data_IF_608896455487
#
_entry.id   IF_608896455487
#
_cell.length_a   1.000
_cell.length_b   1.000
_cell.length_c   1.000
_cell.angle_alpha   90.00
_cell.angle_beta   90.00
_cell.angle_gamma   90.00
#
_symmetry.space_group_name_H-M   'P 1'
#
loop_
_entity.id
_entity.type
_entity.pdbx_description
1 polymer ?
#
# COMPACT_ATOMS: atom_id res chain seq x y z
N UNK A 1 12.68 -21.79 15.80
CA UNK A 1 12.48 -23.51 14.85
C UNK A 1 11.42 -22.48 13.58
N UNK A 2 11.28 -23.54 12.96
CA UNK A 2 10.37 -22.57 11.50
C UNK A 2 9.38 -23.69 11.23
N UNK A 3 8.17 -23.26 10.66
CA UNK A 3 6.71 -23.26 10.33
C UNK A 3 6.46 -23.00 8.98
N UNK A 4 5.55 -23.26 7.94
CA UNK A 4 4.97 -23.33 6.85
C UNK A 4 3.63 -24.04 6.63
N UNK A 5 2.34 -23.51 6.54
CA UNK A 5 1.93 -22.36 6.23
C UNK A 5 2.12 -22.61 4.06
N UNK A 6 0.98 -22.44 3.60
CA UNK A 6 0.33 -22.05 1.96
C UNK A 6 -1.33 -21.04 2.04
N UNK A 7 -0.68 -20.37 1.65
CA UNK A 7 -2.28 -19.08 2.19
C UNK A 7 -2.24 -18.33 0.71
N UNK A 8 -3.41 -17.78 0.13
CA UNK A 8 -3.81 -17.37 -0.99
C UNK A 8 -4.60 -15.90 -0.92
N UNK A 9 -3.91 -14.84 -2.02
CA UNK A 9 -5.09 -13.51 -2.45
C UNK A 9 -5.86 -14.09 -3.65
N UNK A 10 -6.68 -13.52 -4.10
CA UNK A 10 -7.16 -13.61 -5.20
C UNK A 10 -8.02 -12.37 -5.25
N UNK A 11 -7.93 -12.05 -6.93
CA UNK A 11 -8.51 -11.13 -7.13
C UNK A 11 -8.94 -11.35 -8.99
N UNK A 12 -10.80 -11.48 -8.22
CA UNK A 12 -11.48 -11.30 -9.25
C UNK A 12 -11.71 -10.98 -10.61
N UNK A 13 -10.65 -9.90 -11.27
CA UNK A 13 -10.70 -9.60 -12.17
C UNK A 13 -11.09 -10.83 -13.20
N UNK A 14 -11.31 -10.19 -14.53
CA UNK A 14 -11.58 -10.53 -15.92
C UNK A 14 -10.80 -10.29 -16.75
N UNK A 15 -10.07 -8.79 -16.77
CA UNK A 15 -9.19 -8.44 -17.46
C UNK A 15 -7.80 -8.85 -17.22
N UNK A 16 -6.86 -8.55 -18.28
CA UNK A 16 -5.38 -8.66 -17.34
C UNK A 16 -5.02 -7.72 -17.04
N UNK A 17 -4.52 -8.06 -15.74
CA UNK A 17 -4.06 -7.33 -14.85
C UNK A 17 -2.27 -6.69 -14.91
N UNK A 18 -2.10 -5.52 -15.54
CA UNK A 18 -0.49 -5.03 -15.95
C UNK A 18 0.71 -5.71 -14.24
N UNK A 19 1.60 -6.05 -14.59
CA UNK A 19 2.94 -7.15 -13.96
C UNK A 19 2.97 -5.93 -13.22
N UNK A 20 3.20 -4.34 -13.37
CA UNK A 20 3.50 -3.30 -12.27
C UNK A 20 2.43 -3.46 -10.87
N UNK A 21 1.34 -3.74 -11.64
CA UNK A 21 0.32 -3.77 -10.29
C UNK A 21 0.52 -5.20 -9.63
N UNK A 22 0.68 -6.07 -10.05
CA UNK A 22 0.63 -7.19 -9.30
C UNK A 22 2.09 -7.39 -8.43
N UNK A 23 3.19 -6.84 -8.99
CA UNK A 23 4.65 -6.13 -8.44
C UNK A 23 3.65 -5.62 -6.87
N UNK A 24 3.22 -4.66 -7.28
CA UNK A 24 2.92 -3.46 -6.32
C UNK A 24 1.99 -4.34 -5.02
N UNK A 25 1.12 -4.84 -5.44
CA UNK A 25 -0.02 -6.07 -4.82
C UNK A 25 1.39 -6.55 -3.89
N UNK A 26 1.91 -7.63 -3.97
CA UNK A 26 3.20 -8.44 -3.33
C UNK A 26 3.88 -7.19 -2.73
N UNK A 27 4.45 -6.49 -3.00
CA UNK A 27 5.00 -5.71 -1.94
C UNK A 27 4.08 -4.73 -0.86
N UNK A 28 2.87 -4.59 -1.49
CA UNK A 28 2.11 -4.35 -0.59
C UNK A 28 1.83 -5.45 0.94
N UNK A 29 1.48 -6.80 0.26
CA UNK A 29 1.59 -7.60 0.93
C UNK A 29 2.64 -7.82 2.14
N UNK A 30 3.77 -8.13 1.18
CA UNK A 30 4.50 -7.84 2.09
C UNK A 30 4.74 -6.94 3.25
N UNK A 31 4.80 -5.71 2.95
CA UNK A 31 4.72 -4.64 3.89
C UNK A 31 3.34 -5.41 5.20
N UNK A 32 2.29 -5.74 4.92
CA UNK A 32 1.14 -5.84 5.57
C UNK A 32 1.51 -7.08 6.27
N UNK A 33 1.90 -8.26 5.95
CA UNK A 33 2.43 -9.43 6.72
C UNK A 33 3.50 -9.55 7.23
N UNK A 34 4.61 -8.81 7.23
CA UNK A 34 5.77 -8.17 8.31
C UNK A 34 5.11 -7.71 9.30
N UNK A 35 4.44 -6.83 9.71
CA UNK A 35 3.14 -6.91 10.74
C UNK A 35 2.65 -7.73 11.83
N UNK A 36 2.21 -8.73 10.89
CA UNK A 36 1.45 -9.65 11.40
C UNK A 36 2.88 -10.48 13.33
N UNK A 37 4.10 -10.74 13.23
CA UNK A 37 4.81 -10.96 14.05
C UNK A 37 4.43 -10.15 15.08
N UNK A 38 4.66 -8.67 15.21
CA UNK A 38 4.08 -7.98 16.51
C UNK A 38 2.69 -7.91 16.58
N UNK A 39 1.89 -8.30 15.96
CA UNK A 39 0.31 -8.49 16.30
C UNK A 39 0.41 -9.58 17.30
N UNK A 40 1.21 -10.95 17.07
CA UNK A 40 1.44 -12.13 17.70
C UNK A 40 1.44 -11.60 19.28
N UNK A 41 2.97 -11.19 19.12
CA UNK A 41 3.35 -10.50 20.69
C UNK A 41 2.64 -9.70 21.42
N UNK A 42 1.64 -8.53 20.65
CA UNK A 42 0.72 -8.03 21.27
C UNK A 42 -0.26 -8.82 22.22
N UNK A 43 -1.08 -9.67 21.30
CA UNK A 43 -1.86 -10.50 21.96
C UNK A 43 -1.54 -11.40 22.70
N UNK A 44 0.06 -12.38 22.87
CA UNK A 44 0.19 -13.21 24.12
C UNK A 44 1.62 -12.84 24.02
N UNK A 45 2.24 -11.94 25.04
CA UNK A 45 3.76 -11.68 25.24
C UNK A 45 3.78 -13.03 25.70
N UNK A 46 3.97 -14.07 25.72
CA UNK A 46 4.90 -15.34 25.83
C UNK A 46 4.83 -15.75 24.76
N UNK A 47 5.06 -15.49 23.35
CA UNK A 47 5.48 -15.54 22.06
C UNK A 47 6.22 -14.74 21.95
N UNK A 48 7.18 -15.34 20.83
CA UNK A 48 8.45 -14.48 20.48
C UNK A 48 8.83 -14.90 18.71
N UNK A 49 8.36 -14.13 18.06
CA UNK A 49 8.32 -13.97 16.31
C UNK A 49 9.90 -13.48 15.88
N UNK A 50 10.94 -14.34 15.57
CA UNK A 50 11.94 -14.06 15.19
C UNK A 50 11.47 -13.15 13.70
N UNK A 51 11.20 -14.09 13.00
CA UNK A 51 10.89 -13.20 11.24
C UNK A 51 9.98 -14.06 10.61
N UNK A 52 9.16 -13.21 9.96
CA UNK A 52 8.17 -13.99 8.99
C UNK A 52 8.56 -13.64 7.83
N UNK A 53 8.60 -14.18 6.73
CA UNK A 53 8.98 -14.21 5.59
C UNK A 53 7.95 -14.96 4.64
N UNK A 54 7.61 -13.98 2.95
CA UNK A 54 6.89 -14.91 2.31
C UNK A 54 7.75 -15.09 0.89
N UNK A 55 7.41 -16.09 0.51
CA UNK A 55 7.44 -16.65 -1.03
C UNK A 55 6.62 -16.73 -1.80
N UNK A 56 6.57 -16.69 -2.89
CA UNK A 56 5.63 -16.83 -4.17
C UNK A 56 5.78 -18.59 -4.63
N UNK A 57 4.50 -18.96 -4.07
CA UNK A 57 4.58 -20.38 -4.59
C UNK A 57 4.36 -20.49 -5.73
N UNK A 58 2.91 -19.59 -6.45
CA UNK A 58 2.15 -19.89 -7.59
C UNK A 58 2.04 -18.31 -8.60
N UNK A 59 2.06 -18.04 -9.09
CA UNK A 59 1.07 -17.06 -9.75
C UNK A 59 0.67 -17.44 -11.22
N UNK A 60 -0.76 -17.31 -11.55
CA UNK A 60 -1.89 -17.44 -12.66
C UNK A 60 -2.29 -16.39 -13.36
N UNK A 61 -2.18 -16.43 -14.40
CA UNK A 61 -2.79 -15.42 -15.00
C UNK A 61 -4.40 -15.45 -15.83
N UNK A 62 -4.83 -14.32 -15.74
CA UNK A 62 -6.57 -14.40 -16.02
C UNK A 62 -6.93 -13.49 -14.78
N UNK A 63 -7.83 -13.94 -13.96
CA UNK A 63 -7.90 -13.34 -12.71
C UNK A 63 -6.42 -13.43 -11.63
N UNK A 64 -6.24 -13.12 -11.16
CA UNK A 64 -4.70 -13.01 -10.31
C UNK A 64 -5.13 -13.85 -9.47
N UNK A 65 -4.45 -14.92 -9.18
CA UNK A 65 -4.27 -15.98 -8.02
C UNK A 65 -2.65 -15.63 -7.93
N UNK A 66 -2.72 -15.76 -6.39
CA UNK A 66 -1.04 -15.62 -5.86
C UNK A 66 -1.47 -16.55 -4.52
N UNK A 67 -0.72 -17.58 -5.08
CA UNK A 67 -0.55 -18.66 -4.16
C UNK A 67 1.34 -18.51 -3.17
N UNK A 68 0.82 -17.71 -1.94
CA UNK A 68 2.31 -17.78 -0.83
C UNK A 68 2.52 -18.69 0.34
N UNK A 69 3.40 -18.74 0.14
CA UNK A 69 4.61 -20.29 1.14
C UNK A 69 5.02 -18.83 2.43
N UNK A 70 4.17 -18.91 3.27
CA UNK A 70 4.80 -18.32 4.65
C UNK A 70 5.78 -19.08 5.30
N UNK A 71 6.41 -17.94 5.87
CA UNK A 71 7.53 -18.82 6.84
C UNK A 71 7.11 -18.25 8.01
N UNK A 72 7.11 -18.62 9.49
CA UNK A 72 7.52 -18.32 10.62
C UNK A 72 8.41 -18.95 11.29
N UNK A 73 9.22 -17.88 12.03
CA UNK A 73 10.48 -18.10 12.45
C UNK A 73 10.43 -17.60 14.07
N UNK A 74 10.55 -18.81 14.82
CA UNK A 74 10.52 -18.53 16.75
C UNK A 74 11.85 -18.48 17.11
N UNK A 75 11.96 -17.96 18.44
CA UNK A 75 13.06 -17.98 19.44
C UNK A 75 14.49 -19.24 19.33
N UNK A 76 13.34 -20.28 20.26
CA UNK A 76 13.90 -21.28 20.40
C UNK A 76 12.54 -22.76 20.31
N UNK A 77 13.31 -23.86 20.63
CA UNK A 77 12.04 -25.05 20.83
C UNK A 77 11.13 -24.15 21.93
N UNK A 78 11.12 -24.32 22.76
CA UNK A 78 10.43 -23.86 24.13
C UNK A 78 9.15 -22.42 23.27
N UNK A 79 9.42 -21.13 22.60
CA UNK A 79 8.58 -20.84 21.88
C UNK A 79 7.72 -21.23 20.96
N UNK A 80 8.66 -22.24 20.30
CA UNK A 80 7.60 -22.90 18.88
C UNK A 80 6.78 -23.99 19.57
N UNK A 81 6.90 -24.14 21.12
CA UNK A 81 6.50 -25.40 21.94
C UNK A 81 5.12 -24.26 22.75
N UNK A 82 5.41 -23.54 22.63
CA UNK A 82 4.76 -22.61 23.58
C UNK A 82 3.49 -21.61 22.31
N UNK A 83 3.99 -21.63 21.17
CA UNK A 83 3.05 -21.61 20.10
C UNK A 83 2.40 -22.86 19.44
N UNK A 84 2.78 -23.80 19.84
CA UNK A 84 2.14 -25.39 19.67
C UNK A 84 1.58 -26.38 20.25
N UNK A 85 1.82 -25.76 21.65
CA UNK A 85 1.04 -26.38 23.10
C UNK A 85 0.49 -26.30 23.82
N UNK A 86 -0.21 -26.93 24.94
CA UNK A 86 -1.06 -26.36 25.95
C UNK A 86 -0.65 -25.32 26.92
N UNK A 87 -0.01 -24.21 26.69
CA UNK A 87 0.54 -23.24 27.47
C UNK A 87 -0.05 -21.71 26.72
N UNK A 88 -0.10 -21.65 26.15
CA UNK A 88 -0.71 -20.08 25.68
C UNK A 88 -2.16 -19.94 25.30
N UNK A 89 -2.87 -19.42 26.78
CA UNK A 89 -4.13 -19.90 26.70
C UNK A 89 -5.60 -19.29 26.00
N UNK A 90 -5.01 -18.48 25.15
CA UNK A 90 -6.19 -17.86 24.37
C UNK A 90 -6.04 -18.15 22.94
N UNK A 91 -5.07 -18.64 22.73
CA UNK A 91 -4.68 -19.28 21.35
C UNK A 91 -5.25 -21.31 21.21
N UNK A 92 -4.84 -21.53 22.79
CA UNK A 92 -4.60 -23.02 23.02
C UNK A 92 -6.67 -23.59 22.95
N UNK A 93 -7.65 -22.24 23.27
CA UNK A 93 -9.09 -23.03 24.08
C UNK A 93 -9.26 -23.20 22.29
N UNK A 94 -9.29 -22.13 21.44
CA UNK A 94 -9.62 -22.55 20.45
C UNK A 94 -8.91 -23.72 19.33
N UNK A 95 -7.69 -23.77 19.62
CA UNK A 95 -7.31 -25.21 19.37
C UNK A 95 -7.73 -26.77 19.54
N UNK A 96 -8.19 -26.53 21.23
CA UNK A 96 -8.35 -27.53 21.89
C UNK A 96 -10.13 -27.79 21.22
N UNK A 97 -10.46 -26.93 21.32
CA UNK A 97 -12.02 -27.14 21.04
C UNK A 97 -12.58 -27.79 19.69
N UNK A 98 -11.88 -27.13 18.54
CA UNK A 98 -11.52 -28.04 17.35
C UNK A 98 -11.06 -29.19 17.04
N UNK A 99 -10.15 -29.65 17.78
CA UNK A 99 -9.08 -30.87 17.52
C UNK A 99 -7.66 -30.26 16.39
N UNK A 100 -7.12 -28.97 16.46
CA UNK A 100 -6.65 -28.38 14.80
C UNK A 100 -5.25 -28.71 14.97
N UNK A 101 -5.23 -29.60 13.71
CA UNK A 101 -3.83 -29.63 13.27
C UNK A 101 -3.96 -28.60 12.43
N UNK A 102 -3.01 -27.45 12.21
CA UNK A 102 -2.17 -26.78 11.09
C UNK A 102 -3.42 -25.44 10.58
N UNK A 103 -4.58 -25.68 10.50
CA UNK A 103 -5.15 -24.96 10.01
C UNK A 103 -6.02 -23.97 10.83
N UNK A 104 -5.61 -23.94 12.04
CA UNK A 104 -6.29 -22.87 13.11
C UNK A 104 -5.36 -21.42 12.94
N UNK A 105 -4.36 -21.54 13.46
CA UNK A 105 -3.06 -20.53 13.38
C UNK A 105 -3.10 -19.84 12.13
N UNK A 106 -3.24 -21.04 11.05
CA UNK A 106 -3.45 -19.65 9.32
C UNK A 106 -4.85 -19.08 9.02
N UNK A 107 -5.83 -19.16 10.17
CA UNK A 107 -7.16 -18.36 9.26
C UNK A 107 -6.53 -17.17 10.62
N UNK A 108 -5.94 -17.29 11.64
CA UNK A 108 -5.85 -16.41 12.40
C UNK A 108 -4.61 -15.26 11.53
N UNK A 109 -3.61 -15.75 10.94
CA UNK A 109 -3.00 -15.04 10.18
C UNK A 109 -3.55 -14.22 8.95
N UNK A 110 -4.66 -14.95 8.15
CA UNK A 110 -5.37 -14.26 7.24
C UNK A 110 -6.32 -13.29 8.15
N UNK A 111 -6.77 -13.42 9.04
CA UNK A 111 -7.62 -12.53 10.03
C UNK A 111 -7.10 -11.27 10.53
N UNK A 112 -6.00 -11.49 10.78
CA UNK A 112 -4.88 -10.41 11.05
C UNK A 112 -4.64 -9.55 10.05
N UNK A 113 -4.38 -10.16 8.62
CA UNK A 113 -3.95 -9.39 7.47
C UNK A 113 -5.07 -8.84 6.90
N UNK A 114 -6.44 -9.36 7.01
CA UNK A 114 -7.75 -8.37 6.80
C UNK A 114 -7.96 -7.31 7.47
N UNK A 115 -7.58 -7.46 8.99
CA UNK A 115 -7.70 -5.99 10.20
C UNK A 115 -6.80 -5.19 10.30
N UNK A 116 -5.32 -5.51 8.98
CA UNK A 116 -4.68 -4.77 8.79
C UNK A 116 -4.78 -4.34 7.31
N UNK A 117 -5.43 -4.78 6.56
CA UNK A 117 -5.75 -3.84 5.22
C UNK A 117 -7.12 -3.21 5.52
N UNK A 118 -8.16 -3.31 6.77
CA UNK A 118 -9.10 -3.05 7.21
C UNK A 118 -8.50 -1.42 7.80
N UNK A 119 -7.88 -1.51 8.77
CA UNK A 119 -7.12 -0.29 9.58
C UNK A 119 -6.17 0.65 8.53
N UNK A 120 -5.44 0.54 7.51
CA UNK A 120 -4.87 0.98 6.09
C UNK A 120 -6.33 1.70 5.40
N UNK A 121 -7.28 0.98 5.08
CA UNK A 121 -8.27 1.24 4.41
C UNK A 121 -9.14 2.50 5.29
N UNK A 122 -9.64 2.43 6.27
CA UNK A 122 -9.54 3.92 7.08
C UNK A 122 -8.57 4.59 7.20
N UNK A 123 -7.18 4.92 7.00
CA UNK A 123 -5.86 5.58 7.20
C UNK A 123 -6.03 6.31 5.75
N UNK A 124 -6.52 5.85 4.53
CA UNK A 124 -6.61 5.82 3.37
C UNK A 124 -7.86 6.60 3.08
N UNK A 125 -8.89 6.41 3.34
CA UNK A 125 -9.65 7.12 3.24
C UNK A 125 -9.87 8.50 4.22
N UNK A 126 -9.38 8.60 5.78
CA UNK A 126 -8.98 9.77 6.03
C UNK A 126 -8.12 10.88 6.11
N UNK A 127 -6.82 10.08 5.70
CA UNK A 127 -6.12 10.72 4.41
C UNK A 127 -6.65 11.61 3.24
N UNK A 128 -7.40 11.11 2.27
CA UNK A 128 -8.20 11.56 1.24
C UNK A 128 -9.02 12.38 2.11
N UNK A 129 -9.74 12.80 2.70
CA UNK A 129 -10.48 13.62 3.22
C UNK A 129 -10.12 14.72 3.79
N UNK A 130 -8.90 14.24 4.70
CA UNK A 130 -7.92 15.34 4.82
C UNK A 130 -7.57 16.35 3.44
N UNK A 131 -7.05 15.46 2.64
CA UNK A 131 -6.79 16.14 1.00
C UNK A 131 -7.09 16.59 0.44
N UNK A 132 -8.50 16.48 0.46
CA UNK A 132 -9.93 16.92 -0.90
C UNK A 132 -10.64 17.94 0.04
N UNK A 133 -10.67 18.16 1.63
CA UNK A 133 -11.28 18.85 2.25
C UNK A 133 -13.04 17.83 1.94
N UNK A 134 -12.78 16.69 2.15
CA UNK A 134 -14.27 15.76 1.54
C UNK A 134 -14.58 15.11 2.62
N UNK A 135 -15.85 14.51 2.72
CA UNK A 135 -16.27 13.66 3.58
C UNK A 135 -16.54 12.03 3.03
N UNK A 136 -16.13 11.49 2.93
CA UNK A 136 -16.48 10.58 2.12
C UNK A 136 -17.49 9.53 3.06
N UNK A 137 -18.39 9.26 2.08
CA UNK A 137 -19.65 8.84 2.80
C UNK A 137 -19.71 7.28 3.03
N UNK A 138 -18.72 6.55 3.20
CA UNK A 138 -18.64 5.20 2.36
C UNK A 138 -17.53 4.78 3.99
N UNK A 139 -17.08 5.67 4.94
CA UNK A 139 -15.68 5.47 5.88
C UNK A 139 -16.66 5.18 6.74
N UNK A 140 -18.08 4.98 7.79
CA UNK A 140 -18.99 4.52 8.20
C UNK A 140 -19.18 3.31 8.17
N UNK A 141 -19.50 2.67 7.02
CA UNK A 141 -19.70 1.25 6.41
C UNK A 141 -18.08 0.66 6.81
N UNK A 142 -17.29 1.04 5.86
CA UNK A 142 -15.85 0.66 5.83
C UNK A 142 -15.34 0.06 7.81
N UNK A 143 -15.81 1.36 8.50
CA UNK A 143 -16.06 1.06 10.02
C UNK A 143 -16.50 -0.40 10.52
N UNK A 144 -17.87 0.15 9.73
CA UNK A 144 -18.69 -1.31 10.46
C UNK A 144 -18.00 -2.42 9.93
N UNK A 145 -17.61 -2.68 8.26
CA UNK A 145 -17.21 -3.90 8.06
C UNK A 145 -16.16 -4.47 8.42
N UNK A 146 -14.99 -3.39 9.25
CA UNK A 146 -13.88 -3.18 10.08
C UNK A 146 -14.05 -4.21 11.24
N UNK A 147 -15.06 -4.02 11.92
CA UNK A 147 -16.10 -4.07 12.98
C UNK A 147 -16.35 -5.79 12.88
N UNK A 148 -16.78 -6.56 11.68
CA UNK A 148 -17.16 -7.59 11.52
C UNK A 148 -15.50 -7.98 11.34
N UNK A 149 -14.60 -7.81 10.82
CA UNK A 149 -13.44 -9.03 11.34
C UNK A 149 -12.82 -8.98 12.32
N UNK A 150 -13.13 -7.68 12.96
CA UNK A 150 -13.10 -7.43 14.54
C UNK A 150 -13.46 -8.14 15.49
N UNK A 151 -14.14 -8.58 15.34
CA UNK A 151 -15.33 -9.95 16.35
C UNK A 151 -14.92 -11.35 15.77
N UNK A 152 -15.16 -11.53 14.11
CA UNK A 152 -14.73 -12.64 13.86
C UNK A 152 -13.14 -13.05 14.43
N UNK A 153 -12.14 -12.28 14.54
CA UNK A 153 -10.72 -12.07 14.77
C UNK A 153 -10.54 -12.34 16.65
N UNK A 154 -11.80 -11.77 17.32
CA UNK A 154 -11.69 -11.80 19.30
C UNK A 154 -12.42 -13.40 19.14
N UNK A 155 -13.48 -13.76 18.46
CA UNK A 155 -13.93 -14.82 18.45
C UNK A 155 -13.14 -16.21 17.81
N UNK A 156 -12.36 -15.99 17.31
CA UNK A 156 -10.86 -16.65 16.72
C UNK A 156 -9.71 -16.82 17.38
N UNK A 157 -9.77 -15.90 18.41
CA UNK A 157 -8.62 -15.64 19.28
C UNK A 157 -8.56 -15.93 21.02
N UNK A 158 -10.52 -16.10 20.70
CA UNK A 158 -10.65 -15.93 22.16
C UNK A 158 -10.69 -15.39 23.06
N UNK A 159 -10.52 -13.66 22.62
CA UNK A 159 -9.89 -12.70 23.31
C UNK A 159 -11.04 -12.02 23.14
N UNK A 160 -11.23 -10.37 23.76
CA UNK A 160 -12.29 -9.30 23.74
C UNK A 160 -12.16 -9.11 22.79
N UNK A 161 -12.97 -8.19 21.77
CA UNK A 161 -12.70 -7.01 20.47
C UNK A 161 -11.80 -5.98 21.47
N UNK A 162 -11.72 -5.54 22.55
CA UNK A 162 -10.86 -4.15 22.58
C UNK A 162 -9.43 -4.67 22.59
N UNK A 163 -8.91 -6.18 23.80
CA UNK A 163 -8.54 -6.68 23.37
C UNK A 163 -7.25 -6.77 21.92
N UNK A 164 -7.87 -7.70 21.33
CA UNK A 164 -7.91 -7.39 19.34
C UNK A 164 -7.64 -5.87 18.87
N UNK A 165 -8.19 -5.44 19.12
CA UNK A 165 -8.54 -3.60 18.53
C UNK A 165 -7.22 -3.28 19.50
N UNK A 166 -6.91 -3.19 20.43
CA UNK A 166 -5.36 -2.92 21.44
C UNK A 166 -3.97 -3.19 20.39
N UNK A 167 -4.40 -4.43 20.33
CA UNK A 167 -2.77 -4.90 19.34
C UNK A 167 -2.95 -4.26 18.29
N UNK A 168 -4.13 -4.14 17.51
CA UNK A 168 -4.11 -3.50 16.25
C UNK A 168 -4.17 -2.19 16.24
N UNK A 169 -4.62 -1.02 17.29
CA UNK A 169 -3.93 0.21 17.29
C UNK A 169 -2.27 0.14 17.89
N UNK A 170 -1.47 -0.49 18.66
CA UNK A 170 -0.71 -0.58 19.09
C UNK A 170 0.04 -0.78 17.42
N UNK A 171 0.24 -1.78 17.01
CA UNK A 171 0.82 -2.44 15.53
C UNK A 171 0.82 -0.73 14.69
N UNK A 172 -0.31 -0.60 14.16
CA UNK A 172 -0.34 0.44 13.46
C UNK A 172 0.10 1.87 14.01
N UNK A 173 0.18 2.31 15.11
CA UNK A 173 0.90 2.91 15.97
C UNK A 173 2.77 3.01 15.57
N UNK A 174 2.85 2.14 15.74
CA UNK A 174 4.23 1.59 15.73
C UNK A 174 4.69 1.66 13.99
N UNK A 175 3.98 0.79 13.16
CA UNK A 175 4.23 0.44 11.93
C UNK A 175 4.59 2.53 11.21
N UNK A 176 3.08 3.36 11.98
CA UNK A 176 2.68 4.28 10.59
C UNK A 176 1.09 4.11 9.71
N UNK A 177 0.16 5.00 10.54
CA UNK A 177 -0.75 4.43 9.97
C UNK A 177 -0.84 4.83 7.93
N UNK A 178 0.10 6.12 8.00
CA UNK A 178 0.80 6.80 6.73
C UNK A 178 0.70 5.74 5.76
N UNK A 179 1.92 4.36 6.25
CA UNK A 179 2.42 3.66 5.70
C UNK A 179 1.47 2.49 5.37
N UNK A 180 0.91 2.30 6.23
CA UNK A 180 -0.44 1.23 6.14
C UNK A 180 -1.06 1.40 5.41
N UNK A 181 -1.62 2.66 5.19
CA UNK A 181 -2.45 3.26 3.99
C UNK A 181 -1.57 2.77 2.63
N UNK A 182 -0.66 3.04 2.31
CA UNK A 182 0.03 2.79 1.19
C UNK A 182 0.13 1.04 0.93
N UNK A 183 0.50 0.40 1.97
CA UNK A 183 0.55 -0.51 1.57
C UNK A 183 -0.77 -1.32 1.35
N UNK A 184 -2.00 -0.79 2.26
CA UNK A 184 -3.23 -1.45 1.51
C UNK A 184 -3.40 -1.34 0.33
N UNK A 185 -3.44 0.15 -0.19
CA UNK A 185 -3.61 0.65 -1.47
C UNK A 185 -2.68 0.05 -2.50
N UNK A 186 -1.81 -0.26 -2.17
CA UNK A 186 -1.18 -1.43 -3.31
C UNK A 186 -1.69 -2.69 -3.59
N UNK A 187 -1.90 -3.36 -2.26
CA UNK A 187 -2.72 -4.67 -2.16
C UNK A 187 -3.99 -4.92 -3.11
N UNK A 188 -4.59 -3.70 -2.87
CA UNK A 188 -6.24 -3.41 -3.52
C UNK A 188 -6.10 -3.22 -5.06
N UNK A 189 -4.89 -2.50 -5.30
CA UNK A 189 -4.73 -2.01 -6.88
C UNK A 189 -4.84 -3.00 -8.08
N UNK A 190 -4.82 -3.63 -7.98
CA UNK A 190 -5.29 -5.31 -8.60
C UNK A 190 -7.20 -5.18 -8.78
N UNK A 191 -7.66 -5.23 -7.75
CA UNK A 191 -8.89 -5.27 -7.96
C UNK A 191 -9.50 -3.81 -7.92
N UNK A 192 -8.67 -2.66 -7.99
CA UNK A 192 -9.65 -1.71 -8.55
C UNK A 192 -9.51 -1.19 -9.77
N UNK A 193 -8.93 -2.11 -10.61
CA UNK A 193 -8.50 -1.53 -12.14
C UNK A 193 -10.25 -1.89 -12.84
N UNK A 194 -11.44 -2.82 -12.09
CA UNK A 194 -11.90 -3.13 -12.41
C UNK A 194 -13.25 -2.84 -11.57
N UNK A 195 -14.25 -2.19 -11.81
CA UNK A 195 -15.83 -2.41 -11.10
C UNK A 195 -16.17 -2.92 -10.09
N UNK A 196 -16.00 -4.22 -10.37
CA UNK A 196 -17.08 -5.47 -10.42
C UNK A 196 -16.05 -6.52 -9.32
N UNK A 197 -14.72 -6.05 -9.29
CA UNK A 197 -13.94 -7.29 -9.14
C UNK A 197 -13.60 -6.85 -7.24
N UNK A 198 -13.37 -7.90 -6.69
CA UNK A 198 -13.15 -7.73 -5.31
C UNK A 198 -11.93 -9.06 -4.51
N UNK A 199 -11.38 -8.61 -3.86
CA UNK A 199 -9.99 -9.39 -3.22
C UNK A 199 -11.03 -10.15 -2.22
N UNK A 200 -10.44 -11.30 -2.38
CA UNK A 200 -10.41 -12.68 -1.17
C UNK A 200 -8.95 -13.46 -1.08
N UNK A 201 -9.34 -13.29 0.34
CA UNK A 201 -8.28 -14.32 1.27
C UNK A 201 -8.15 -15.69 1.65
N UNK A 202 -7.76 -16.97 1.20
CA UNK A 202 -7.95 -17.88 1.17
C UNK A 202 -6.66 -18.89 2.31
N UNK A 203 -6.80 -19.68 3.16
CA UNK A 203 -5.95 -20.83 3.45
C UNK A 203 -6.01 -21.82 3.47
N UNK A 204 -4.71 -22.55 2.98
CA UNK A 204 -4.76 -23.86 2.50
C UNK A 204 -5.20 -23.59 0.69
N UNK A 205 -4.12 -24.53 -0.38
CA UNK A 205 -4.39 -24.01 -1.43
C UNK A 205 -5.24 -24.69 -1.97
N UNK A 206 -6.33 -25.29 -1.55
CA UNK A 206 -7.47 -25.99 -2.33
C UNK A 206 -8.50 -25.94 -1.65
N UNK A 207 -8.65 -24.71 -0.97
CA UNK A 207 -10.19 -24.34 -0.42
C UNK A 207 -11.10 -23.49 -1.34
N UNK A 208 -12.07 -23.70 -1.36
CA UNK A 208 -12.87 -23.01 -2.19
C UNK A 208 -13.45 -21.81 -1.57
N UNK A 209 -14.31 -21.90 0.06
CA UNK A 209 -14.16 -20.85 0.50
C UNK A 209 -13.56 -19.90 1.06
N UNK A 210 -13.60 -18.11 0.60
CA UNK A 210 -12.47 -17.21 1.27
C UNK A 210 -12.65 -17.22 3.11
N UNK A 211 -11.76 -16.83 3.68
CA UNK A 211 -11.80 -16.38 5.43
C UNK A 211 -12.17 -15.37 4.89
N UNK A 212 -11.66 -14.51 4.44
CA UNK A 212 -12.72 -13.12 4.47
C UNK A 212 -12.39 -12.64 2.73
N UNK A 213 -13.75 -11.84 2.07
CA UNK A 213 -13.90 -11.35 1.35
C UNK A 213 -13.78 -9.68 1.13
N UNK A 214 -13.37 -8.58 0.80
CA UNK A 214 -13.44 -7.42 0.67
C UNK A 214 -14.04 -7.38 -1.27
N UNK A 215 -15.27 -6.88 -0.59
CA UNK A 215 -16.35 -6.87 -2.12
C UNK A 215 -16.35 -5.69 -2.52
N UNK A 216 -16.56 -5.93 -3.61
CA UNK A 216 -16.55 -4.67 -4.65
C UNK A 216 -16.43 -3.29 -4.39
N UNK A 217 -17.52 -3.08 -3.33
CA UNK A 217 -18.29 -1.77 -2.74
C UNK A 217 -17.32 -1.23 -1.51
N UNK A 218 -16.69 -2.00 -1.00
CA UNK A 218 -15.53 -1.84 0.11
C UNK A 218 -13.90 -1.71 -0.68
N UNK A 219 -13.91 -2.25 -1.86
CA UNK A 219 -12.28 -2.16 -3.06
C UNK A 219 -12.95 -0.60 -3.49
N UNK A 220 -13.91 -0.16 -3.71
CA UNK A 220 -14.35 1.04 -4.58
C UNK A 220 -14.23 2.27 -3.35
N UNK A 221 -14.92 2.05 -2.53
CA UNK A 221 -14.93 3.05 -1.80
C UNK A 221 -13.64 3.77 -0.76
N UNK A 222 -12.37 2.65 -1.03
CA UNK A 222 -10.95 3.08 -0.44
C UNK A 222 -10.44 3.83 -1.55
N UNK A 223 -9.62 5.19 -1.58
CA UNK A 223 -9.10 5.94 -2.63
C UNK A 223 -7.95 5.28 -3.12
N UNK A 224 -7.98 5.69 -4.47
CA UNK A 224 -6.81 4.73 -5.19
C UNK A 224 -5.35 5.53 -4.77
N UNK A 225 -4.38 5.09 -4.96
CA UNK A 225 -3.20 5.34 -4.14
C UNK A 225 -2.92 6.90 -4.25
N UNK A 226 -2.74 7.79 -3.59
CA UNK A 226 -2.68 9.08 -3.79
C UNK A 226 -1.28 9.35 -3.73
N UNK A 227 -0.83 9.49 -4.87
CA UNK A 227 0.35 10.00 -5.46
C UNK A 227 0.45 11.02 -4.61
N UNK A 228 1.40 11.54 -3.50
CA UNK A 228 1.56 12.33 -2.62
C UNK A 228 1.19 14.08 -2.87
N UNK A 229 -1.00 13.87 -2.34
CA UNK A 229 -1.43 15.16 -3.12
C UNK A 229 -1.31 16.55 -2.01
N UNK A 230 0.07 16.75 -1.60
CA UNK A 230 0.83 17.86 -1.35
C UNK A 230 1.15 18.42 -2.80
N UNK A 231 0.96 17.70 -3.33
CA UNK A 231 1.60 18.09 -5.10
C UNK A 231 0.25 18.55 -5.86
N UNK A 232 0.31 19.79 -5.28
CA UNK A 232 -0.42 21.05 -6.02
C UNK A 232 -0.05 21.85 -7.74
N UNK A 233 -0.74 21.68 -8.54
CA UNK A 233 -0.11 21.95 -10.30
C UNK A 233 -0.99 22.81 -10.10
N UNK A 234 0.76 23.71 -11.17
CA UNK A 234 -0.06 25.28 -11.40
C UNK A 234 0.83 25.27 -12.89
N UNK A 235 -0.37 25.76 -13.96
CA UNK A 235 0.34 26.07 -15.24
C UNK A 235 0.48 27.80 -15.33
N UNK A 236 1.82 27.96 -15.71
CA UNK A 236 2.55 29.18 -16.30
C UNK A 236 2.96 29.07 -17.38
N UNK A 237 2.35 30.50 -18.59
CA UNK A 237 2.82 30.58 -19.71
C UNK A 237 3.91 31.81 -19.98
N UNK A 238 5.05 31.51 -20.99
CA UNK A 238 5.60 32.35 -21.06
C UNK A 238 6.78 33.05 -19.88
N UNK A 239 7.57 31.68 -19.16
CA UNK A 239 8.03 31.65 -17.93
C UNK A 239 9.78 31.61 -18.54
N UNK A 240 10.56 32.74 -17.87
CA UNK A 240 11.81 32.09 -18.18
C UNK A 240 12.45 30.93 -17.24
N UNK A 241 13.12 30.00 -18.00
CA UNK A 241 14.11 29.03 -17.61
C UNK A 241 15.40 28.90 -17.32
N UNK A 242 16.17 28.49 -16.68
CA UNK A 242 17.79 28.22 -16.66
C UNK A 242 17.66 26.42 -16.74
N UNK A 243 17.87 26.09 -17.65
CA UNK A 243 18.42 24.43 -18.09
C UNK A 243 19.94 24.47 -17.46
N UNK A 244 19.84 23.01 -16.45
CA UNK A 244 21.54 23.38 -15.99
C UNK A 244 21.76 21.80 -16.16
N UNK A 245 21.11 21.15 -16.29
CA UNK A 245 20.86 19.46 -16.56
C UNK A 245 20.39 18.99 -17.48
N UNK A 246 21.12 18.09 -18.58
CA UNK A 246 20.82 18.21 -19.25
C UNK A 246 20.70 15.90 -19.77
N UNK A 247 20.64 15.74 -20.86
CA UNK A 247 20.03 14.38 -21.01
C UNK A 247 19.49 14.39 -22.46
N UNK A 248 20.34 13.76 -23.20
CA UNK A 248 20.36 13.76 -24.79
C UNK A 248 19.78 12.83 -25.14
N UNK A 249 19.61 11.82 -24.29
CA UNK A 249 19.08 10.23 -24.66
C UNK A 249 17.10 10.46 -24.12
N UNK A 250 17.10 11.09 -23.00
CA UNK A 250 15.76 10.91 -22.34
C UNK A 250 15.15 12.58 -22.29
N UNK A 251 13.63 12.34 -22.92
CA UNK A 251 12.86 13.63 -22.42
C UNK A 251 12.35 13.29 -21.27
N UNK A 252 12.60 12.38 -20.32
CA UNK A 252 11.71 12.45 -19.22
C UNK A 252 12.54 12.32 -18.09
N UNK A 253 14.02 11.67 -17.82
CA UNK A 253 14.68 11.53 -16.98
C UNK A 253 16.00 12.35 -17.43
N UNK A 254 16.84 12.68 -15.79
CA UNK A 254 17.92 13.24 -16.20
C UNK A 254 18.12 15.03 -16.46
N UNK A 255 16.95 15.77 -17.35
CA UNK A 255 16.82 16.96 -17.26
C UNK A 255 16.42 17.98 -15.77
N UNK A 256 17.42 19.20 -15.85
CA UNK A 256 17.21 20.05 -14.51
C UNK A 256 17.21 21.31 -14.89
N UNK A 257 16.21 22.09 -14.25
CA UNK A 257 16.55 23.97 -14.16
C UNK A 257 16.08 24.17 -12.96
N UNK A 258 16.18 25.71 -13.30
CA UNK A 258 16.19 26.55 -12.22
C UNK A 258 14.74 27.05 -12.82
N UNK A 259 13.73 28.01 -12.04
CA UNK A 259 12.63 28.92 -12.44
C UNK A 259 12.76 30.00 -11.91
N UNK A 260 13.71 31.20 -11.96
CA UNK A 260 14.11 32.11 -11.08
C UNK A 260 13.18 32.72 -10.44
N UNK A 261 11.74 33.07 -11.68
CA UNK A 261 10.33 33.41 -11.07
C UNK A 261 9.74 32.87 -9.86
N UNK A 262 10.05 31.49 -9.38
CA UNK A 262 9.32 30.71 -8.85
C UNK A 262 10.44 29.86 -7.98
N UNK A 263 11.23 29.70 -7.76
CA UNK A 263 12.48 29.07 -6.79
C UNK A 263 14.11 29.73 -7.23
N UNK A 264 15.02 29.83 -6.61
CA UNK A 264 16.13 29.56 -6.86
C UNK A 264 16.74 28.22 -6.86
N UNK A 265 15.74 27.19 -6.39
CA UNK A 265 16.39 25.91 -6.39
C UNK A 265 16.02 25.12 -7.74
N UNK A 266 17.26 24.33 -8.38
CA UNK A 266 17.57 23.51 -9.68
C UNK A 266 16.09 22.08 -9.09
N UNK A 267 15.35 22.14 -9.88
CA UNK A 267 14.29 21.17 -9.88
C UNK A 267 14.57 20.20 -11.00
N UNK A 268 13.87 18.72 -10.85
CA UNK A 268 14.07 18.01 -12.69
C UNK A 268 12.90 18.66 -13.13
N UNK A 269 12.83 18.77 -14.25
CA UNK A 269 12.33 19.23 -15.43
C UNK A 269 11.50 17.41 -16.47
N UNK A 270 10.70 17.82 -17.21
CA UNK A 270 10.37 17.05 -18.41
C UNK A 270 10.67 17.83 -19.86
N UNK A 271 11.17 17.67 -21.04
CA UNK A 271 10.54 17.92 -22.26
C UNK A 271 9.35 17.20 -22.93
N UNK A 272 8.84 18.16 -24.03
CA UNK A 272 7.94 17.50 -25.11
C UNK A 272 8.53 16.69 -25.34
N UNK A 273 8.03 15.67 -26.28
CA UNK A 273 8.16 14.25 -26.98
C UNK A 273 8.80 14.57 -28.31
N UNK A 274 8.16 15.95 -29.01
CA UNK A 274 8.02 16.37 -30.22
C UNK A 274 9.27 17.27 -30.28
N UNK A 275 10.08 17.77 -29.24
CA UNK A 275 11.18 18.66 -28.96
C UNK A 275 12.31 18.62 -29.41
N UNK A 276 13.13 19.07 -30.17
CA UNK A 276 14.92 18.44 -30.35
C UNK A 276 15.60 18.62 -29.02
N UNK A 277 15.85 17.63 -28.74
CA UNK A 277 16.96 17.61 -27.55
C UNK A 277 18.16 18.22 -27.76
N UNK A 278 18.39 17.88 -28.99
CA UNK A 278 19.93 18.24 -29.56
C UNK A 278 20.04 20.02 -29.82
N UNK A 279 19.23 20.37 -29.94
CA UNK A 279 18.59 22.33 -30.16
C UNK A 279 18.52 22.54 -28.80
N UNK A 280 17.74 22.14 -27.84
CA UNK A 280 17.65 22.57 -26.33
C UNK A 280 18.81 22.34 -25.96
N UNK A 281 19.63 21.25 -25.91
CA UNK A 281 21.01 21.36 -25.20
C UNK A 281 22.50 22.49 -25.54
N UNK A 282 22.13 23.09 -26.82
CA UNK A 282 22.46 24.16 -27.44
C UNK A 282 23.11 25.62 -26.90
N UNK A 283 21.45 25.79 -25.51
CA UNK A 283 21.36 26.73 -24.91
C UNK A 283 21.04 26.70 -23.43
N UNK A 284 21.08 27.47 -22.18
CA UNK A 284 20.66 27.32 -21.16
C UNK A 284 19.38 27.74 -21.05
N UNK A 285 19.24 29.05 -21.35
CA UNK A 285 18.00 30.17 -21.17
C UNK A 285 16.90 30.12 -22.26
N UNK A 286 15.56 29.49 -21.33
CA UNK A 286 14.54 29.62 -22.28
C UNK A 286 13.19 30.13 -22.02
N UNK A 287 12.39 30.64 -22.94
CA UNK A 287 11.42 31.19 -22.75
C UNK A 287 9.82 29.74 -22.95
N UNK A 288 9.65 29.47 -22.05
CA UNK A 288 8.47 28.55 -22.10
C UNK A 288 6.88 28.47 -21.84
N UNK A 289 6.29 27.85 -21.94
CA UNK A 289 5.19 27.31 -21.40
C UNK A 289 5.18 26.15 -20.73
N UNK A 290 4.95 26.27 -19.11
CA UNK A 290 5.23 24.92 -18.33
C UNK A 290 4.00 24.30 -17.12
N UNK A 291 3.83 23.42 -16.81
CA UNK A 291 3.13 22.72 -15.63
C UNK A 291 4.46 22.47 -14.28
N UNK A 292 4.21 23.39 -13.39
CA UNK A 292 4.62 23.03 -12.14
C UNK A 292 3.97 22.05 -11.27
N UNK A 293 4.85 21.38 -10.49
CA UNK A 293 4.82 20.41 -9.26
C UNK A 293 4.80 21.14 -8.72
N UNK A 294 4.12 21.23 -7.10
CA UNK A 294 4.56 22.05 -5.80
C UNK A 294 4.24 20.75 -5.29
N UNK A 295 5.16 20.73 -3.71
CA UNK A 295 4.55 20.63 -2.88
C UNK A 295 4.02 21.46 -1.43
N UNK A 296 3.21 21.38 -0.77
CA UNK A 296 3.16 22.19 0.20
C UNK A 296 3.63 21.10 1.35
N UNK A 297 4.43 22.20 2.15
CA UNK A 297 4.97 22.21 3.22
C UNK A 297 4.28 22.20 5.07
N UNK A 298 4.44 22.01 6.19
CA UNK A 298 3.84 21.74 7.09
C UNK A 298 3.29 23.60 7.41
N UNK A 299 3.63 24.27 7.17
CA UNK A 299 3.25 25.74 7.11
C UNK A 299 2.41 26.34 6.22
N UNK A 300 2.06 25.34 4.95
CA UNK A 300 1.32 25.81 4.16
C UNK A 300 2.02 26.38 3.16
N UNK A 301 3.42 27.04 2.93
CA UNK A 301 4.10 27.52 2.04
C UNK A 301 3.93 26.06 0.87
N UNK A 302 4.15 26.51 -0.35
CA UNK A 302 4.40 26.23 -1.52
C UNK A 302 5.47 26.07 -2.01
N UNK A 303 6.50 24.62 -2.30
CA UNK A 303 7.60 24.38 -2.54
C UNK A 303 7.44 23.87 -4.10
N UNK A 304 8.33 24.12 -5.42
CA UNK A 304 8.45 23.31 -6.54
C UNK A 304 8.96 22.32 -6.21
N UNK A 305 8.45 21.21 -6.72
CA UNK A 305 9.21 19.89 -6.82
C UNK A 305 9.61 18.94 -8.08
N UNK A 306 9.10 19.68 -9.32
CA UNK A 306 8.96 19.15 -10.68
C UNK A 306 8.36 20.02 -11.52
N UNK A 307 8.79 20.30 -12.58
CA UNK A 307 8.13 20.83 -13.70
C UNK A 307 7.78 20.01 -14.93
N UNK A 308 7.08 20.34 -15.53
CA UNK A 308 6.96 19.50 -17.20
C UNK A 308 6.66 21.03 -18.24
N UNK A 309 8.00 21.27 -19.29
CA UNK A 309 7.37 22.01 -20.04
C UNK A 309 6.57 21.32 -20.98
N UNK A 310 5.69 22.44 -21.47
CA UNK A 310 4.24 22.24 -22.37
C UNK A 310 4.94 22.60 -23.65
N UNK A 311 5.60 23.53 -23.88
CA UNK A 311 5.91 24.51 -25.12
C UNK A 311 7.45 25.19 -25.12
N UNK A 312 8.43 24.95 -25.65
CA UNK A 312 8.93 26.21 -26.18
C UNK A 312 8.61 27.08 -27.10
N UNK A 313 8.68 28.34 -26.32
CA UNK A 313 8.47 29.71 -27.27
C UNK A 313 9.71 30.50 -28.16
N UNK A 314 9.40 30.59 -29.16
CA UNK A 314 10.47 31.38 -30.05
C UNK A 314 10.57 32.76 -29.57
N UNK A 315 11.57 33.11 -29.24
CA UNK A 315 11.90 34.46 -29.16
C UNK A 315 11.25 35.24 -30.62
N UNK A 316 10.52 36.28 -29.91
CA UNK A 316 10.23 37.47 -30.71
C UNK A 316 11.18 38.14 -31.07
N UNK A 317 11.85 38.63 -32.04
CA UNK A 317 12.70 39.19 -32.57
C UNK A 317 12.28 40.33 -32.78
N UNK A 318 13.06 41.48 -31.24
CA UNK A 318 13.30 42.30 -31.19
C UNK A 318 14.30 43.21 -31.61
#
# INVERSE_FOLDING_TARGET
MEVFFKERAYYTNRELIPINDVIKALDGLQEVIGLVPNFFEEIDSSLSVIDLKIYIDELKTGSLIEDLLVKVTFGGQDELDLFCSEKSKSIHTFLDKHGVKDKNMRTGLILIVALLIGAGSVAAINKFDELTNSKNKALPTIQANNNIILNIAADHFEEDSDTVKNALDTVVKLYGSDKLSKATQKIIAPAKLETDAELKLFTGGNKTDPIYTFEKSYINAIPAQIDDKSKIQMNYESVKIIIDGMDLISHTSGWRATIPDLSSVRIPITIPRDADLYEISKKQNYLVDLLVIYKQEKDGDLKPVKAHITKFLARQQA
#
